data_IF_707577247347
#
_entry.id   IF_707577247347
#
_cell.length_a   1.000
_cell.length_b   1.000
_cell.length_c   1.000
_cell.angle_alpha   90.00
_cell.angle_beta   90.00
_cell.angle_gamma   90.00
#
_symmetry.space_group_name_H-M   'P 1'
#
loop_
_entity.id
_entity.type
_entity.pdbx_description
1 polymer ?
#
# COMPACT_ATOMS: atom_id res chain seq x y z
N UNK A 1 0.77 -24.66 21.58
CA UNK A 1 0.52 -23.46 21.98
C UNK A 1 -1.65 -22.92 21.44
N UNK A 2 -2.49 -22.84 22.18
CA UNK A 2 -3.51 -23.07 21.49
C UNK A 2 -3.92 -21.93 20.50
N UNK A 3 -4.22 -22.22 18.87
CA UNK A 3 -4.94 -21.12 18.19
C UNK A 3 -5.78 -20.54 18.35
N UNK A 4 -5.63 -19.51 18.70
CA UNK A 4 -6.85 -18.28 18.83
C UNK A 4 -7.74 -18.42 17.99
N UNK A 5 -9.29 -18.77 18.30
CA UNK A 5 -9.91 -18.81 17.40
C UNK A 5 -10.55 -17.75 16.76
N UNK A 6 -9.70 -17.36 15.93
CA UNK A 6 -10.14 -16.17 15.66
C UNK A 6 -11.52 -15.85 14.99
N UNK A 7 -12.65 -15.13 16.07
CA UNK A 7 -13.81 -14.69 15.62
C UNK A 7 -14.19 -13.93 14.36
N UNK A 8 -14.11 -14.36 13.37
CA UNK A 8 -14.23 -14.01 11.66
C UNK A 8 -15.08 -12.77 11.71
N UNK A 9 -16.14 -13.39 12.42
CA UNK A 9 -17.81 -12.30 11.83
C UNK A 9 -17.46 -11.25 13.02
N UNK A 10 -16.71 -11.08 14.20
CA UNK A 10 -16.31 -10.07 14.76
C UNK A 10 -15.37 -8.93 14.30
N UNK A 11 -14.16 -9.83 13.46
CA UNK A 11 -13.47 -8.75 12.77
C UNK A 11 -14.28 -8.08 11.93
N UNK A 12 -15.12 -9.54 10.78
CA UNK A 12 -15.89 -8.41 9.73
C UNK A 12 -16.32 -7.09 10.10
N UNK A 13 -17.56 -7.05 11.04
CA UNK A 13 -18.88 -6.07 11.54
C UNK A 13 -17.67 -4.89 12.25
N UNK A 14 -16.70 -5.04 12.58
CA UNK A 14 -16.17 -3.51 13.25
C UNK A 14 -15.47 -3.04 12.45
N UNK A 15 -14.65 -4.17 11.14
CA UNK A 15 -14.31 -3.02 9.95
C UNK A 15 -15.47 -3.12 9.11
N UNK A 16 -16.21 -3.18 8.90
CA UNK A 16 -17.46 -2.61 7.76
C UNK A 16 -17.82 -1.41 8.61
N UNK A 17 -17.88 -1.85 10.18
CA UNK A 17 -18.58 0.03 10.42
C UNK A 17 -17.90 1.00 10.76
N UNK A 18 -16.11 0.31 10.79
CA UNK A 18 -15.00 1.69 10.50
C UNK A 18 -15.48 2.16 8.96
N UNK A 19 -15.53 1.44 7.71
CA UNK A 19 -15.54 1.73 6.35
C UNK A 19 -17.01 1.84 6.41
N UNK A 20 -18.11 2.23 7.07
CA UNK A 20 -19.29 3.36 6.54
C UNK A 20 -18.48 4.59 6.96
N UNK A 21 -18.15 4.75 8.21
CA UNK A 21 -17.55 5.94 8.69
C UNK A 21 -16.33 6.95 7.81
N UNK A 22 -15.99 6.09 6.71
CA UNK A 22 -14.89 6.40 5.69
C UNK A 22 -15.61 7.17 5.22
N UNK A 23 -15.28 8.52 4.47
CA UNK A 23 -15.93 9.54 3.97
C UNK A 23 -15.46 9.33 2.47
N UNK A 24 -16.99 9.07 2.11
CA UNK A 24 -16.31 9.32 0.14
C UNK A 24 -16.39 10.85 -0.51
N UNK A 25 -15.08 11.64 -0.10
CA UNK A 25 -14.67 12.81 -0.36
C UNK A 25 -14.62 13.02 -2.11
N UNK A 26 -15.66 13.45 -2.70
CA UNK A 26 -15.14 14.49 -3.77
C UNK A 26 -13.93 14.80 -4.51
N UNK A 27 -13.38 14.54 -5.17
CA UNK A 27 -11.83 15.05 -5.45
C UNK A 27 -11.90 16.58 -5.39
N UNK A 28 -12.35 17.38 -5.83
CA UNK A 28 -12.30 18.86 -5.55
C UNK A 28 -12.10 18.97 -3.78
N UNK A 29 -12.91 18.75 -3.42
CA UNK A 29 -13.28 18.45 -1.42
C UNK A 29 -11.56 18.00 -0.78
N UNK A 30 -11.26 16.98 -1.47
CA UNK A 30 -10.14 16.02 -0.65
C UNK A 30 -8.90 17.78 -1.73
N UNK A 31 -8.84 18.10 -2.80
CA UNK A 31 -7.61 18.92 -3.15
C UNK A 31 -7.79 20.08 -2.58
N UNK A 32 -8.79 20.51 -1.97
CA UNK A 32 -8.70 22.07 -0.66
C UNK A 32 -8.43 21.09 0.64
N UNK A 33 -8.42 20.01 0.98
CA UNK A 33 -8.25 19.61 2.67
C UNK A 33 -6.88 19.52 2.13
N UNK A 34 -6.37 18.98 1.57
CA UNK A 34 -4.51 18.91 1.14
C UNK A 34 -4.01 20.26 1.17
N UNK A 35 -4.55 21.00 1.02
CA UNK A 35 -4.11 22.54 0.73
C UNK A 35 -4.15 23.25 1.97
N UNK A 36 -5.31 23.09 2.60
CA UNK A 36 -6.04 23.76 4.16
C UNK A 36 -5.20 22.67 5.04
N UNK A 37 -4.17 21.50 4.99
CA UNK A 37 -3.16 21.48 5.55
C UNK A 37 -2.01 21.32 5.24
N UNK A 38 -1.72 22.53 4.35
CA UNK A 38 -0.03 22.83 4.33
C UNK A 38 0.22 22.54 2.82
N UNK A 39 -0.03 21.15 2.04
CA UNK A 39 0.40 20.99 0.53
C UNK A 39 0.35 21.68 -0.46
N UNK A 40 1.20 22.09 -0.60
CA UNK A 40 1.40 23.29 -2.01
C UNK A 40 1.96 22.92 -3.16
N UNK A 41 1.56 23.35 -4.17
CA UNK A 41 2.05 22.87 -5.76
C UNK A 41 1.69 21.20 -6.12
N UNK A 42 2.59 20.88 -6.81
CA UNK A 42 2.11 19.90 -7.62
C UNK A 42 0.92 18.99 -7.95
N UNK A 43 -0.06 20.43 -8.76
CA UNK A 43 -1.45 20.56 -9.11
C UNK A 43 -1.82 18.85 -9.63
N UNK A 44 -0.91 18.65 -10.77
CA UNK A 44 -0.95 17.48 -11.64
C UNK A 44 -1.21 15.93 -10.72
N UNK A 45 -0.16 16.18 -10.02
CA UNK A 45 -0.02 14.87 -8.94
C UNK A 45 -1.27 14.65 -7.61
N UNK A 46 -1.44 16.14 -7.03
CA UNK A 46 -2.72 16.05 -5.97
C UNK A 46 -3.94 15.87 -6.68
N UNK A 47 -4.23 16.06 -7.86
CA UNK A 47 -5.76 15.86 -9.16
C UNK A 47 -5.43 13.97 -9.02
N UNK A 48 -4.93 13.37 -9.50
CA UNK A 48 -4.19 12.24 -9.71
C UNK A 48 -4.73 11.15 -8.55
N UNK A 49 -4.07 11.84 -7.44
CA UNK A 49 -4.26 10.99 -6.14
C UNK A 49 -5.09 11.23 -5.29
N UNK A 50 -5.95 12.46 -5.54
CA UNK A 50 -7.41 12.96 -4.92
C UNK A 50 -8.82 11.55 -5.68
N UNK A 51 -8.28 11.62 -6.93
CA UNK A 51 -9.27 10.66 -7.86
C UNK A 51 -9.16 9.17 -7.62
N UNK A 52 -7.77 8.93 -7.12
CA UNK A 52 -7.37 7.31 -7.34
C UNK A 52 -7.95 7.18 -5.44
N UNK A 53 -7.96 7.99 -4.43
CA UNK A 53 -8.36 8.07 -3.36
C UNK A 53 -9.94 7.85 -3.55
N UNK A 54 -10.37 8.54 -4.03
CA UNK A 54 -11.86 8.70 -4.33
C UNK A 54 -12.36 7.65 -4.82
N UNK A 55 -11.92 6.84 -5.51
CA UNK A 55 -11.98 5.48 -6.85
C UNK A 55 -12.18 4.57 -5.43
N UNK A 56 -11.12 4.64 -5.05
CA UNK A 56 -10.70 3.63 -3.77
C UNK A 56 -11.73 3.39 -2.73
N UNK A 57 -12.21 4.48 -2.08
CA UNK A 57 -12.82 4.83 -0.96
C UNK A 57 -14.38 3.90 -2.03
N UNK A 58 -14.50 4.36 -2.70
CA UNK A 58 -16.01 4.18 -3.40
C UNK A 58 -16.28 2.99 -3.64
N UNK A 59 -15.09 1.86 -4.50
CA UNK A 59 -14.85 0.58 -4.68
C UNK A 59 -14.94 0.03 -3.38
N UNK A 60 -14.40 -0.07 -2.77
CA UNK A 60 -14.81 -0.39 -1.27
C UNK A 60 -15.99 -0.41 -0.86
N UNK A 61 -16.67 0.24 -0.71
CA UNK A 61 -18.26 0.37 0.02
C UNK A 61 -18.52 -0.42 -0.95
N UNK A 62 -18.78 -0.14 -2.42
CA UNK A 62 -19.67 -0.74 -3.37
C UNK A 62 -19.69 -2.36 -3.32
N UNK A 63 -18.56 -2.67 -2.81
CA UNK A 63 -17.91 -3.90 -2.66
C UNK A 63 -18.90 -4.50 -0.98
N UNK A 64 -18.22 -4.22 -0.21
CA UNK A 64 -18.52 -4.45 1.12
C UNK A 64 -19.61 -3.91 1.64
N UNK A 65 -20.33 -2.97 1.50
CA UNK A 65 -21.28 -2.37 2.08
C UNK A 65 -22.97 -2.55 1.35
N UNK A 66 -22.50 -2.26 -0.71
CA UNK A 66 -23.84 -2.72 -1.43
C UNK A 66 -23.89 -3.48 -1.95
N UNK A 67 -22.85 -4.70 -2.08
CA UNK A 67 -22.63 -5.79 -2.06
C UNK A 67 -22.68 -6.15 -4.07
N UNK A 68 -22.14 -5.13 -4.63
CA UNK A 68 -21.59 -5.65 -5.90
C UNK A 68 -20.46 -6.52 -5.90
N UNK A 69 -20.69 -7.35 -7.20
CA UNK A 69 -19.77 -7.89 -7.49
C UNK A 69 -18.35 -6.96 -7.66
N UNK A 70 -16.84 -7.77 -7.98
CA UNK A 70 -15.75 -7.37 -8.09
C UNK A 70 -15.90 -7.45 -9.21
N UNK A 71 -16.19 -8.07 -10.21
CA UNK A 71 -16.21 -8.21 -11.53
C UNK A 71 -17.41 -6.97 -12.43
N UNK A 72 -17.95 -6.34 -11.87
CA UNK A 72 -18.73 -5.12 -12.86
C UNK A 72 -17.68 -4.05 -12.23
N UNK A 73 -17.08 -3.35 -11.23
CA UNK A 73 -16.27 -2.90 -10.93
C UNK A 73 -15.01 -2.89 -11.75
N UNK A 74 -14.58 -1.69 -12.21
CA UNK A 74 -13.72 -0.79 -12.51
C UNK A 74 -12.03 -1.84 -11.85
N UNK A 75 -10.90 -2.76 -12.55
CA UNK A 75 -10.23 -3.32 -11.75
C UNK A 75 -9.44 -2.02 -10.55
N UNK A 76 -8.85 -2.57 -9.49
CA UNK A 76 -7.92 -2.03 -8.36
C UNK A 76 -6.85 -1.21 -9.74
N UNK A 77 -6.62 -0.30 -9.38
CA UNK A 77 -5.35 0.29 -10.36
C UNK A 77 -3.94 0.47 -8.96
N UNK A 78 -2.89 0.16 -9.19
CA UNK A 78 -1.53 1.00 -8.11
C UNK A 78 -1.21 1.72 -9.03
N UNK A 79 -0.95 3.23 -8.07
CA UNK A 79 -0.58 3.72 -8.95
C UNK A 79 0.96 4.48 -8.53
N UNK A 80 2.01 4.69 -9.71
CA UNK A 80 3.49 5.60 -9.40
C UNK A 80 3.57 7.08 -9.47
N UNK A 81 3.90 7.69 -8.39
CA UNK A 81 4.36 8.45 -8.18
C UNK A 81 5.35 8.95 -8.58
N UNK A 82 5.82 9.53 -9.59
CA UNK A 82 7.40 9.95 -10.39
C UNK A 82 7.65 11.82 -10.22
N UNK A 83 9.02 11.78 -9.02
CA UNK A 83 9.08 13.27 -9.06
C UNK A 83 10.41 13.20 -8.25
N UNK A 84 10.54 14.61 -8.54
CA UNK A 84 12.10 14.60 -7.69
C UNK A 84 12.59 14.22 -5.70
N UNK A 85 13.55 14.18 -5.36
CA UNK A 85 13.77 14.01 -4.04
C UNK A 85 13.46 15.32 -3.33
N UNK A 86 12.30 15.41 -1.73
CA UNK A 86 11.75 16.75 -1.41
C UNK A 86 10.69 17.45 -1.83
N UNK A 87 10.07 16.63 -2.64
CA UNK A 87 8.99 17.30 -3.60
C UNK A 87 7.48 16.91 -2.95
N UNK A 88 7.61 16.20 -1.94
CA UNK A 88 6.42 15.95 -0.79
C UNK A 88 5.64 14.71 -1.49
N UNK A 89 6.36 13.48 -2.19
CA UNK A 89 5.61 12.60 -2.69
C UNK A 89 4.73 12.24 -1.17
N UNK A 90 5.93 11.19 -0.46
CA UNK A 90 5.34 10.74 0.89
C UNK A 90 4.29 11.12 1.55
N UNK A 91 4.56 12.45 2.03
CA UNK A 91 3.53 13.74 2.46
C UNK A 91 2.26 13.60 2.29
N UNK A 92 2.24 13.71 0.72
CA UNK A 92 1.07 13.50 -0.27
C UNK A 92 0.21 12.24 0.13
N UNK A 93 0.74 11.01 0.18
CA UNK A 93 0.16 10.19 0.77
C UNK A 93 -0.23 9.58 2.01
N UNK A 94 0.48 10.35 2.85
CA UNK A 94 0.55 10.81 4.73
C UNK A 94 -0.86 11.31 4.53
N UNK A 95 -0.79 12.42 3.98
CA UNK A 95 -2.42 14.04 4.39
C UNK A 95 -3.05 12.75 3.73
N UNK A 96 -3.24 12.64 2.61
CA UNK A 96 -4.37 11.99 2.16
C UNK A 96 -5.07 11.06 2.72
N UNK A 97 -4.48 9.59 2.52
CA UNK A 97 -4.76 8.37 3.19
C UNK A 97 -4.54 7.82 4.55
N UNK A 98 -3.87 8.43 5.80
CA UNK A 98 -3.89 8.44 7.02
C UNK A 98 -4.48 9.68 7.81
N UNK A 99 -4.29 10.86 7.17
CA UNK A 99 -4.95 12.11 7.41
C UNK A 99 -6.72 11.78 7.68
N UNK A 100 -6.71 12.40 6.56
CA UNK A 100 -8.03 12.77 5.76
C UNK A 100 -8.77 11.55 5.91
N UNK A 101 -8.68 10.23 5.23
CA UNK A 101 -9.40 9.56 4.93
C UNK A 101 -9.22 8.48 6.41
N UNK A 102 -8.20 8.57 7.17
CA UNK A 102 -8.15 7.40 8.23
C UNK A 102 -7.90 5.96 7.90
N UNK A 103 -7.30 5.99 6.77
CA UNK A 103 -7.25 4.33 6.48
C UNK A 103 -5.79 3.96 7.10
N UNK A 104 -5.95 2.01 7.36
CA UNK A 104 -4.64 2.04 7.73
C UNK A 104 -3.78 1.91 6.39
N UNK A 105 -2.72 2.73 7.18
CA UNK A 105 -2.02 3.37 5.98
C UNK A 105 -0.08 3.31 6.33
N UNK A 106 0.47 2.19 5.48
CA UNK A 106 1.70 1.64 5.50
C UNK A 106 2.93 2.47 4.62
N UNK A 107 4.10 3.34 5.48
CA UNK A 107 4.84 3.59 3.96
C UNK A 107 6.20 3.02 4.62
N UNK A 108 6.76 2.00 3.32
CA UNK A 108 8.01 1.05 3.56
C UNK A 108 8.94 2.03 2.62
N UNK A 109 10.18 2.09 2.95
CA UNK A 109 11.57 2.78 1.84
C UNK A 109 11.51 1.06 1.29
N UNK A 110 11.65 0.47 0.54
CA UNK A 110 12.19 -0.18 -0.66
C UNK A 110 13.76 -0.88 -0.27
N UNK A 111 15.00 -0.30 0.19
CA UNK A 111 15.66 -0.25 0.44
C UNK A 111 16.30 -1.18 1.33
N UNK A 112 15.79 -1.51 2.54
CA UNK A 112 15.82 -2.59 3.65
C UNK A 112 15.46 -4.00 3.26
N UNK A 113 14.92 -3.72 2.11
CA UNK A 113 13.84 -5.46 2.33
C UNK A 113 14.54 -6.40 1.01
N UNK A 114 14.79 -7.47 1.26
CA UNK A 114 16.11 -8.53 0.95
C UNK A 114 14.99 -9.98 0.18
N UNK A 115 15.21 -10.55 -0.74
CA UNK A 115 14.85 -12.12 -0.89
C UNK A 115 14.73 -13.19 0.22
N UNK A 116 15.92 -13.07 0.96
CA UNK A 116 15.85 -14.07 2.00
C UNK A 116 15.78 -13.81 3.18
N UNK A 117 15.13 -12.36 3.47
CA UNK A 117 14.93 -11.63 4.86
C UNK A 117 16.10 -12.00 6.14
N UNK A 118 17.42 -12.04 5.27
CA UNK A 118 18.46 -12.80 6.18
C UNK A 118 19.74 -11.58 6.73
N UNK A 119 19.35 -10.38 5.37
CA UNK A 119 20.46 -9.58 5.87
C UNK A 119 19.29 -7.74 6.02
N UNK A 120 18.05 -7.90 5.18
CA UNK A 120 16.80 -7.03 5.35
C UNK A 120 15.46 -7.54 5.56
N UNK A 121 14.54 -6.99 5.59
CA UNK A 121 12.72 -7.56 5.96
C UNK A 121 12.63 -8.29 4.61
N UNK A 122 11.89 -8.53 5.27
CA UNK A 122 10.98 -9.86 4.01
C UNK A 122 9.75 -9.01 3.38
N UNK A 123 9.42 -9.32 2.24
CA UNK A 123 8.42 -8.58 1.51
C UNK A 123 6.91 -8.44 2.46
N UNK A 124 6.69 -9.60 3.28
CA UNK A 124 5.17 -10.03 3.72
C UNK A 124 5.58 -9.47 5.10
N UNK A 125 6.39 -8.89 5.38
CA UNK A 125 6.39 -7.84 6.32
C UNK A 125 5.37 -6.39 6.39
N UNK A 126 5.43 -5.81 5.28
CA UNK A 126 4.22 -5.52 4.74
C UNK A 126 3.50 -5.41 4.90
N UNK A 127 2.53 -6.72 5.32
CA UNK A 127 1.21 -7.08 5.73
C UNK A 127 1.12 -6.90 7.00
N UNK A 128 2.44 -7.66 7.67
CA UNK A 128 2.51 -7.64 9.50
C UNK A 128 2.47 -6.03 9.66
N UNK A 129 3.02 -5.48 9.06
CA UNK A 129 3.01 -3.61 9.20
C UNK A 129 1.75 -3.03 8.88
N UNK A 130 0.95 -3.71 8.66
CA UNK A 130 -0.19 -2.90 7.85
C UNK A 130 -1.38 -3.77 8.59
N UNK A 131 -1.37 -4.69 9.57
CA UNK A 131 -2.38 -5.76 10.18
C UNK A 131 -2.02 -5.05 11.83
N UNK A 132 -0.76 -4.75 11.95
CA UNK A 132 -0.59 -4.04 13.10
C UNK A 132 -0.86 -2.32 13.18
N UNK A 133 -0.96 -1.79 12.10
CA UNK A 133 -1.44 -0.74 12.44
C UNK A 133 -2.88 -0.30 12.14
N UNK A 134 -3.76 -1.60 12.12
CA UNK A 134 -5.20 -2.64 11.59
C UNK A 134 -5.60 -3.06 12.91
N UNK A 135 -5.16 -2.60 14.22
CA UNK A 135 -5.50 -3.18 15.69
C UNK A 135 -5.58 -4.84 15.17
N UNK A 136 -4.80 -5.68 14.57
CA UNK A 136 -5.18 -6.97 14.44
C UNK A 136 -6.04 -7.05 13.49
N UNK A 137 -7.09 -5.94 12.73
CA UNK A 137 -7.76 -6.88 12.00
C UNK A 137 -7.62 -6.67 10.99
N UNK A 138 -7.99 -7.93 9.95
CA UNK A 138 -7.56 -8.58 8.77
C UNK A 138 -8.62 -7.74 7.86
N UNK A 139 -9.67 -7.83 8.01
CA UNK A 139 -10.75 -6.92 6.97
C UNK A 139 -10.50 -5.66 7.34
N UNK A 140 -10.19 -5.05 8.29
CA UNK A 140 -9.37 -3.70 8.51
C UNK A 140 -8.21 -3.37 7.27
N UNK A 141 -7.58 -4.16 7.78
CA UNK A 141 -6.61 -4.25 6.99
C UNK A 141 -6.49 -4.38 5.54
N UNK A 142 -7.37 -5.17 4.72
CA UNK A 142 -7.53 -5.50 3.31
C UNK A 142 -8.25 -3.97 2.65
N UNK A 143 -8.37 -3.38 3.62
CA UNK A 143 -8.87 -1.39 3.09
C UNK A 143 -8.35 -0.72 2.78
N UNK A 144 -6.91 -0.82 3.74
CA UNK A 144 -5.78 -0.21 3.50
C UNK A 144 -4.59 0.54 2.21
N UNK A 145 -3.99 1.00 2.81
CA UNK A 145 -3.18 1.47 1.69
C UNK A 145 -1.44 1.16 2.00
N UNK A 146 -0.94 0.79 0.93
CA UNK A 146 0.38 0.15 1.40
C UNK A 146 1.14 1.56 0.21
N UNK A 147 1.97 2.23 0.76
CA UNK A 147 3.17 3.40 0.29
C UNK A 147 4.37 2.82 -0.25
N UNK A 148 4.73 2.06 -1.23
CA UNK A 148 6.56 2.08 -1.14
C UNK A 148 7.37 3.24 -1.74
N UNK A 149 8.52 3.14 -0.63
CA UNK A 149 9.13 4.56 -1.15
C UNK A 149 10.43 4.18 -1.78
N UNK A 150 11.46 4.91 -2.46
CA UNK A 150 12.40 4.26 -3.27
C UNK A 150 12.39 3.28 -3.93
N UNK A 151 10.98 3.00 -4.64
CA UNK A 151 10.88 2.25 -5.74
C UNK A 151 11.67 2.09 -7.01
N UNK A 152 12.71 3.18 -7.08
CA UNK A 152 13.35 3.27 -8.06
C UNK A 152 14.74 2.21 -7.82
N UNK A 153 15.51 2.11 -6.81
CA UNK A 153 15.98 1.57 -6.26
C UNK A 153 16.33 -0.14 -6.77
N UNK A 154 15.35 -0.62 -6.45
CA UNK A 154 15.03 -2.01 -7.40
C UNK A 154 15.35 -1.98 -8.81
N UNK A 155 15.51 -1.53 -9.05
CA UNK A 155 15.83 -1.61 -10.45
C UNK A 155 17.26 -1.53 -11.08
N UNK A 156 17.95 -0.44 -9.62
CA UNK A 156 19.17 -0.67 -9.73
C UNK A 156 20.39 -1.57 -9.12
N UNK A 157 20.00 -2.40 -8.88
CA UNK A 157 20.29 -3.99 -8.82
C UNK A 157 20.77 -4.78 -9.81
N UNK A 158 21.46 -4.39 -10.56
CA UNK A 158 22.18 -4.56 -11.32
C UNK A 158 23.13 -5.62 -11.35
N UNK A 159 23.13 -7.08 -11.19
CA UNK A 159 24.61 -7.62 -10.84
C UNK A 159 25.52 -7.18 -11.97
N UNK A 160 26.78 -6.20 -11.51
CA UNK A 160 27.84 -6.18 -11.86
C UNK A 160 29.47 -6.90 -11.19
N UNK A 161 28.41 -8.12 -10.52
CA UNK A 161 29.31 -9.19 -10.42
C UNK A 161 29.33 -9.77 -11.30
N UNK A 162 30.24 -9.27 -12.78
CA UNK A 162 30.92 -10.40 -13.27
C UNK A 162 31.82 -11.28 -13.07
N UNK A 163 30.84 -12.37 -12.72
CA UNK A 163 31.81 -13.89 -12.22
C UNK A 163 32.90 -14.02 -12.93
N UNK A 164 34.09 -13.60 -12.52
CA UNK A 164 35.70 -14.42 -12.44
C UNK A 164 35.64 -15.58 -11.45
N UNK A 165 35.19 -16.64 -12.09
CA UNK A 165 35.45 -18.02 -11.96
C UNK A 165 35.71 -18.61 -10.17
N UNK A 166 34.59 -17.87 -10.02
CA UNK A 166 34.34 -18.75 -8.36
C UNK A 166 33.06 -18.88 -7.21
N UNK A 167 32.30 -20.49 -7.82
CA UNK A 167 31.34 -20.53 -6.68
C UNK A 167 29.91 -19.39 -6.90
N UNK A 168 29.05 -20.15 -7.81
CA UNK A 168 27.56 -19.92 -7.38
C UNK A 168 27.23 -18.66 -6.12
N UNK A 169 27.08 -17.23 -6.43
CA UNK A 169 27.21 -16.28 -5.30
C UNK A 169 25.03 -16.22 -6.07
N UNK A 170 24.08 -16.61 -5.08
CA UNK A 170 23.33 -16.58 -5.03
C UNK A 170 22.53 -15.13 -5.49
N UNK A 171 21.25 -15.22 -6.36
CA UNK A 171 21.32 -12.97 -6.56
C UNK A 171 21.06 -12.35 -5.40
N UNK A 172 21.64 -11.90 -5.30
CA UNK A 172 21.48 -10.87 -4.04
C UNK A 172 20.32 -9.87 -4.40
N UNK A 173 20.11 -9.57 -5.37
CA UNK A 173 19.57 -8.67 -6.59
C UNK A 173 17.94 -7.90 -6.52
N UNK A 174 17.58 -7.26 -6.45
CA UNK A 174 16.31 -6.41 -6.49
C UNK A 174 15.24 -7.52 -7.07
N UNK A 175 15.67 -8.23 -8.13
CA UNK A 175 14.82 -9.32 -9.04
C UNK A 175 13.78 -10.28 -7.88
N UNK A 176 15.16 -10.63 -6.51
CA UNK A 176 14.24 -11.17 -5.62
C UNK A 176 12.91 -10.65 -5.05
N UNK A 177 13.17 -9.69 -4.74
CA UNK A 177 11.96 -8.81 -4.10
C UNK A 177 10.90 -7.74 -4.78
N UNK A 178 11.48 -7.94 -6.53
CA UNK A 178 10.98 -7.92 -7.05
C UNK A 178 9.20 -9.35 -7.48
N UNK A 179 10.10 -9.88 -7.28
CA UNK A 179 9.42 -11.23 -7.74
C UNK A 179 8.44 -11.51 -6.37
N UNK A 180 8.43 -11.28 -5.23
CA UNK A 180 7.99 -10.99 -3.99
C UNK A 180 6.67 -10.56 -3.85
N UNK A 181 7.29 -8.85 -4.54
CA UNK A 181 5.82 -7.91 -4.56
C UNK A 181 4.56 -8.10 -6.09
N UNK A 182 5.48 -8.77 -6.99
CA UNK A 182 4.40 -9.49 -7.95
C UNK A 182 3.44 -10.32 -7.47
N UNK A 183 3.89 -10.77 -6.43
CA UNK A 183 2.78 -12.08 -5.45
C UNK A 183 2.16 -11.40 -4.45
N UNK A 184 2.03 -10.16 -4.28
CA UNK A 184 1.52 -9.23 -3.70
C UNK A 184 0.55 -8.80 -3.97
N UNK A 185 1.03 -8.64 -5.41
CA UNK A 185 0.42 -7.26 -6.30
C UNK A 185 -1.03 -8.06 -7.02
N UNK A 186 -0.76 -9.57 -7.20
CA UNK A 186 -1.54 -10.13 -7.91
C UNK A 186 -2.66 -10.65 -6.91
N UNK A 187 -2.54 -10.96 -5.81
CA UNK A 187 -3.14 -11.12 -4.74
C UNK A 187 -2.79 -12.81 -4.51
N UNK A 188 -2.20 -12.67 -2.96
CA UNK A 188 -2.02 -13.72 -2.14
C UNK A 188 -2.76 -14.09 -0.82
N UNK A 189 -3.45 -15.00 -0.92
CA UNK A 189 -3.86 -15.45 0.21
C UNK A 189 -3.22 -15.89 0.91
N UNK A 190 -2.25 -15.00 2.24
CA UNK A 190 -1.06 -15.40 3.18
C UNK A 190 -2.22 -15.45 4.69
#
# INVERSE_FOLDING_TARGET
MPLIKIDRSKYLAAALNRLKDVPVIPPQIAFKKLEELGYRGQEKARKAVCLLAYRHVRRLKMIHLYGYSRMELPPHSNFLLMGPTGCGKTFLVELLFREILKLPTVIIDITGFSETGYVGDDVKTILTRLLYVSDFNPHWAAFGVVCIDEFDKLATTRNTARFDGAGTTKDVSGLGVQRELLKLFEGSEV
#
